data_IF_184730534182
#
_entry.id   IF_184730534182
#
_cell.length_a   1.000
_cell.length_b   1.000
_cell.length_c   1.000
_cell.angle_alpha   90.00
_cell.angle_beta   90.00
_cell.angle_gamma   90.00
#
_symmetry.space_group_name_H-M   'P 1'
#
loop_
_entity.id
_entity.type
_entity.pdbx_description
1 polymer ?
#
# COMPACT_ATOMS: atom_id res chain seq x y z
N UNK A 1 2.11 -3.18 -22.47
CA UNK A 1 3.40 -4.08 -23.60
C UNK A 1 2.77 -5.63 -24.42
N UNK A 2 2.98 -4.94 -25.54
CA UNK A 2 2.80 -6.48 -26.62
C UNK A 2 3.14 -7.59 -26.12
N UNK A 3 2.29 -9.17 -26.60
CA UNK A 3 2.81 -10.02 -26.48
C UNK A 3 4.33 -10.24 -27.35
N UNK A 4 4.90 -9.74 -27.97
CA UNK A 4 5.96 -9.51 -28.48
C UNK A 4 7.17 -9.06 -27.99
N UNK A 5 6.73 -8.34 -27.23
CA UNK A 5 7.93 -7.55 -26.80
C UNK A 5 9.11 -8.84 -26.12
N UNK A 6 10.35 -8.11 -25.82
CA UNK A 6 11.41 -9.12 -25.56
C UNK A 6 11.60 -8.99 -23.87
N UNK A 7 10.81 -8.40 -23.48
CA UNK A 7 10.74 -8.07 -22.08
C UNK A 7 9.18 -9.42 -21.50
N UNK A 8 8.52 -9.56 -22.17
CA UNK A 8 7.49 -10.24 -22.18
C UNK A 8 7.43 -11.45 -21.44
N UNK A 9 8.80 -12.46 -21.96
CA UNK A 9 8.79 -14.10 -21.69
C UNK A 9 9.54 -13.99 -20.44
N UNK A 10 10.37 -13.16 -19.85
CA UNK A 10 10.92 -12.99 -18.32
C UNK A 10 9.75 -12.51 -17.39
N UNK A 11 9.25 -11.10 -17.62
CA UNK A 11 8.17 -10.98 -16.86
C UNK A 11 7.08 -12.25 -16.46
N UNK A 12 6.90 -13.20 -17.55
CA UNK A 12 6.06 -14.38 -17.71
C UNK A 12 7.25 -15.37 -15.92
N UNK A 13 8.09 -15.21 -16.59
CA UNK A 13 8.71 -16.52 -16.15
C UNK A 13 8.85 -15.93 -14.23
N UNK A 14 9.14 -14.54 -14.10
CA UNK A 14 9.66 -13.47 -12.96
C UNK A 14 7.85 -14.08 -12.21
N UNK A 15 6.86 -13.58 -12.58
CA UNK A 15 5.67 -13.69 -12.38
C UNK A 15 5.41 -15.68 -12.15
N UNK A 16 5.78 -16.53 -12.53
CA UNK A 16 5.55 -17.70 -12.50
C UNK A 16 6.26 -18.25 -11.36
N UNK A 17 7.62 -17.57 -11.07
CA UNK A 17 8.54 -18.36 -10.17
C UNK A 17 8.15 -17.22 -8.61
N UNK A 18 7.66 -16.16 -9.12
CA UNK A 18 6.86 -15.60 -7.77
C UNK A 18 5.47 -16.22 -7.12
N UNK A 19 5.05 -16.51 -8.15
CA UNK A 19 3.65 -17.46 -7.75
C UNK A 19 3.67 -18.99 -6.53
N UNK A 20 4.80 -19.25 -7.75
CA UNK A 20 4.93 -20.38 -6.81
C UNK A 20 5.56 -20.30 -5.68
N UNK A 21 6.98 -19.31 -5.87
CA UNK A 21 7.27 -19.45 -3.86
C UNK A 21 6.57 -18.38 -2.88
N UNK A 22 5.49 -17.94 -3.53
CA UNK A 22 4.64 -17.16 -2.86
C UNK A 22 3.91 -18.69 -2.06
N UNK A 23 3.17 -19.51 -3.52
CA UNK A 23 2.22 -20.38 -2.96
C UNK A 23 2.79 -21.44 -1.88
N UNK A 24 4.14 -21.64 -2.25
CA UNK A 24 5.50 -22.76 -1.32
C UNK A 24 5.25 -21.75 0.45
N UNK A 25 5.41 -20.38 0.16
CA UNK A 25 5.58 -19.84 1.60
C UNK A 25 3.93 -19.69 1.95
N UNK A 26 3.02 -19.75 1.51
CA UNK A 26 1.59 -19.86 2.08
C UNK A 26 1.52 -21.30 2.41
N UNK A 27 1.92 -22.28 1.80
CA UNK A 27 2.02 -23.59 2.53
C UNK A 27 2.64 -23.75 3.97
N UNK A 28 3.63 -23.12 3.97
CA UNK A 28 4.57 -22.90 4.89
C UNK A 28 3.97 -22.28 6.02
N UNK A 29 3.61 -21.35 5.89
CA UNK A 29 2.62 -20.37 6.69
C UNK A 29 1.35 -21.28 7.70
N UNK A 30 1.05 -22.41 6.74
CA UNK A 30 -0.35 -23.15 7.56
C UNK A 30 0.41 -24.20 8.38
N UNK A 31 1.34 -24.42 8.10
CA UNK A 31 2.25 -25.54 8.57
C UNK A 31 2.46 -24.09 10.47
N UNK A 32 2.97 -23.14 10.09
CA UNK A 32 2.91 -22.40 11.38
C UNK A 32 1.59 -21.96 12.04
N UNK A 33 0.74 -21.87 11.32
CA UNK A 33 -0.45 -22.09 11.75
C UNK A 33 -1.05 -22.80 12.41
N UNK A 34 -0.54 -24.20 12.25
CA UNK A 34 -0.81 -25.76 12.62
C UNK A 34 0.04 -25.60 14.23
N UNK A 35 1.07 -24.70 13.91
CA UNK A 35 2.02 -24.94 15.82
C UNK A 35 1.58 -24.01 16.35
N UNK A 36 1.21 -22.88 16.15
CA UNK A 36 0.93 -21.37 16.64
C UNK A 36 0.21 -20.14 16.10
N UNK A 37 -0.97 -20.45 16.27
CA UNK A 37 -1.74 -19.64 15.73
C UNK A 37 -1.84 -18.19 15.77
N UNK A 38 -1.62 -18.13 17.32
CA UNK A 38 -1.59 -16.42 17.44
C UNK A 38 -0.40 -16.16 16.99
N UNK A 39 1.04 -16.77 16.72
CA UNK A 39 2.17 -16.34 16.87
C UNK A 39 1.96 -15.96 14.80
N UNK A 40 1.16 -17.05 14.44
CA UNK A 40 1.10 -16.69 12.59
C UNK A 40 0.19 -15.11 12.31
N UNK A 41 -0.74 -15.41 13.07
CA UNK A 41 -1.98 -14.15 13.04
C UNK A 41 -0.71 -12.69 12.72
N UNK A 42 -0.31 -12.64 14.08
CA UNK A 42 1.07 -11.67 14.57
C UNK A 42 1.88 -11.04 13.24
N UNK A 43 2.43 -12.57 13.02
CA UNK A 43 3.84 -12.63 12.03
C UNK A 43 2.68 -11.95 10.19
N UNK A 44 1.86 -12.72 10.17
CA UNK A 44 0.86 -12.21 9.25
C UNK A 44 0.71 -11.06 9.34
N UNK A 45 0.09 -10.58 9.98
CA UNK A 45 -0.31 -8.77 10.13
C UNK A 45 0.96 -8.02 9.85
N UNK A 46 1.89 -8.21 9.83
CA UNK A 46 2.95 -7.27 9.51
C UNK A 46 3.43 -7.47 8.62
N UNK A 47 3.65 -8.91 7.77
CA UNK A 47 3.65 -9.40 6.72
C UNK A 47 2.47 -8.52 5.35
N UNK A 48 1.54 -8.86 5.94
CA UNK A 48 0.26 -7.73 5.05
C UNK A 48 0.42 -6.67 4.96
N UNK A 49 0.95 -5.55 6.29
CA UNK A 49 0.98 -4.52 6.56
C UNK A 49 2.19 -4.12 5.50
N UNK A 50 3.27 -4.88 5.31
CA UNK A 50 4.13 -4.23 4.58
C UNK A 50 3.30 -4.27 2.99
N UNK A 51 2.95 -5.99 2.59
CA UNK A 51 2.48 -5.94 1.39
C UNK A 51 1.63 -4.86 0.69
N UNK A 52 0.04 -4.58 1.67
CA UNK A 52 -0.40 -3.40 1.42
C UNK A 52 -0.07 -1.98 0.97
N UNK A 53 1.21 -2.24 2.09
CA UNK A 53 1.71 -0.60 2.02
C UNK A 53 2.14 -0.28 0.77
N UNK A 54 3.02 -1.25 0.06
CA UNK A 54 3.96 -0.92 -1.37
C UNK A 54 2.38 -0.56 -2.20
N UNK A 55 1.83 -1.72 -2.19
CA UNK A 55 0.43 -1.59 -2.96
C UNK A 55 -0.54 -0.17 -2.78
N UNK A 56 -0.84 0.48 -2.03
CA UNK A 56 -1.54 1.82 -2.00
C UNK A 56 -0.65 2.79 -1.76
N UNK A 57 0.98 2.63 -1.45
CA UNK A 57 2.07 3.33 -2.23
C UNK A 57 2.06 3.68 -3.28
N UNK A 58 2.26 2.38 -4.01
CA UNK A 58 2.02 3.12 -5.52
C UNK A 58 0.88 3.35 -6.15
N UNK A 59 -0.21 3.23 -5.42
CA UNK A 59 -1.67 4.00 -6.14
C UNK A 59 -1.64 5.49 -5.75
N UNK A 60 -1.28 5.50 -4.25
CA UNK A 60 -0.80 7.37 -4.19
C UNK A 60 0.40 8.05 -5.39
N UNK A 61 1.19 7.72 -5.42
CA UNK A 61 2.36 8.02 -6.08
C UNK A 61 1.82 8.40 -7.60
N UNK A 62 1.03 7.38 -8.10
CA UNK A 62 0.60 7.26 -9.33
C UNK A 62 -0.52 8.70 -9.48
N UNK A 63 -1.85 9.07 -8.31
CA UNK A 63 -2.14 9.86 -8.32
C UNK A 63 -1.47 11.09 -8.24
N UNK A 64 -0.68 11.36 -6.67
CA UNK A 64 0.41 12.58 -6.93
C UNK A 64 1.11 12.96 -8.24
N UNK A 65 1.40 11.72 -8.93
CA UNK A 65 2.13 12.09 -10.14
C UNK A 65 1.31 12.31 -11.58
N UNK A 66 0.05 12.12 -11.38
CA UNK A 66 -1.35 12.64 -12.58
C UNK A 66 -1.21 14.16 -12.03
N UNK A 67 -0.75 14.70 -10.79
CA UNK A 67 -1.33 15.81 -10.62
C UNK A 67 -0.06 16.94 -10.88
N UNK A 68 1.04 16.20 -10.42
CA UNK A 68 2.72 17.24 -10.42
C UNK A 68 3.10 17.17 -11.80
N UNK A 69 2.89 15.92 -12.65
CA UNK A 69 3.51 16.09 -13.80
C UNK A 69 5.09 15.08 -13.82
N UNK A 70 5.86 15.96 -14.56
CA UNK A 70 7.50 15.57 -14.59
C UNK A 70 8.27 14.31 -14.91
N UNK A 71 8.88 13.94 -15.69
CA UNK A 71 10.23 12.81 -16.62
C UNK A 71 9.94 11.95 -15.32
N UNK A 72 10.49 11.45 -14.20
CA UNK A 72 10.46 10.62 -13.29
C UNK A 72 9.54 9.77 -13.39
N UNK A 73 8.18 10.31 -13.39
CA UNK A 73 7.21 9.34 -13.01
C UNK A 73 6.63 8.79 -14.38
N UNK A 74 6.92 9.39 -15.41
CA UNK A 74 6.26 8.76 -16.40
C UNK A 74 7.05 7.57 -16.75
N UNK A 75 8.39 7.47 -16.54
CA UNK A 75 8.79 5.97 -16.85
C UNK A 75 9.01 5.56 -15.81
N UNK A 76 7.98 5.22 -14.69
CA UNK A 76 7.77 4.49 -13.55
C UNK A 76 6.09 4.05 -13.45
N UNK A 77 5.47 4.95 -14.09
CA UNK A 77 4.00 5.19 -14.10
C UNK A 77 3.60 3.54 -14.20
N UNK A 78 4.04 2.97 -15.51
CA UNK A 78 3.16 1.42 -15.70
C UNK A 78 3.43 0.53 -14.44
N UNK A 79 5.04 1.01 -13.91
CA UNK A 79 5.36 0.07 -12.40
C UNK A 79 4.41 0.10 -11.30
N UNK A 80 4.63 1.22 -11.42
CA UNK A 80 3.57 1.91 -10.32
C UNK A 80 1.80 1.24 -10.47
N UNK A 81 1.27 1.75 -11.42
CA UNK A 81 -0.22 0.96 -11.74
C UNK A 81 -0.02 -0.21 -11.53
N UNK A 82 0.90 -1.13 -12.27
CA UNK A 82 1.05 -2.63 -12.05
C UNK A 82 0.84 -3.15 -10.19
N UNK A 83 1.79 -2.07 -9.94
CA UNK A 83 1.84 -2.44 -8.37
C UNK A 83 -0.02 -1.78 -7.54
N UNK A 84 -0.39 -0.52 -8.00
CA UNK A 84 -1.51 -0.73 -7.52
C UNK A 84 -2.88 -1.69 -7.87
N UNK A 85 -2.78 -2.27 -8.90
CA UNK A 85 -3.65 -3.22 -9.59
C UNK A 85 -3.40 -4.60 -8.63
N UNK A 86 -2.45 -4.40 -7.48
CA UNK A 86 -2.25 -5.76 -6.78
C UNK A 86 -3.68 -5.98 -5.34
N UNK A 87 -4.28 -4.70 -5.33
CA UNK A 87 -4.77 -4.26 -4.67
C UNK A 87 -6.47 -5.05 -4.38
N UNK A 88 -6.47 -5.94 -5.53
CA UNK A 88 -7.39 -6.93 -5.29
C UNK A 88 -7.06 -8.86 -4.81
N UNK A 89 -5.58 -8.99 -5.34
CA UNK A 89 -4.85 -9.77 -4.12
C UNK A 89 -4.76 -9.33 -2.61
N UNK A 90 -4.70 -8.03 -2.52
CA UNK A 90 -4.53 -7.85 -1.04
C UNK A 90 -6.13 -7.82 -0.39
N UNK A 91 -7.13 -7.80 -1.19
CA UNK A 91 -7.99 -7.66 -0.43
C UNK A 91 -8.52 -9.08 -0.18
N UNK A 92 -8.24 -10.26 -0.96
CA UNK A 92 -8.16 -11.55 -0.75
C UNK A 92 -7.29 -11.95 0.28
N UNK A 93 -6.01 -11.50 0.26
CA UNK A 93 -5.02 -11.82 1.86
C UNK A 93 -5.61 -11.06 2.26
N UNK A 94 -6.75 -9.99 2.67
CA UNK A 94 -6.78 -9.76 4.25
C UNK A 94 -7.71 -10.51 4.49
N UNK A 95 -8.60 -11.51 4.12
CA UNK A 95 -9.75 -12.50 4.40
C UNK A 95 -8.93 -13.11 5.44
N UNK A 96 -7.75 -14.21 5.49
CA UNK A 96 -7.59 -14.58 7.24
C UNK A 96 -7.24 -13.82 8.11
N UNK A 97 -6.70 -12.69 7.87
CA UNK A 97 -6.52 -11.95 9.11
C UNK A 97 -8.39 -11.60 9.77
N UNK A 98 -9.29 -10.73 8.73
CA UNK A 98 -10.68 -10.62 9.52
C UNK A 98 -11.10 -12.00 9.75
N UNK A 99 -11.33 -13.46 9.74
CA UNK A 99 -11.38 -14.62 10.13
C UNK A 99 -11.09 -14.84 11.27
N UNK A 100 -9.68 -14.22 11.62
CA UNK A 100 -8.90 -14.35 12.56
C UNK A 100 -8.63 -13.18 13.41
N UNK A 101 -9.52 -12.25 13.24
CA UNK A 101 -9.28 -11.06 13.98
C UNK A 101 -9.06 -10.75 15.48
N UNK A 102 -9.85 -12.16 15.82
CA UNK A 102 -10.15 -12.19 17.76
C UNK A 102 -8.60 -12.65 17.80
N UNK A 103 -7.69 -13.32 17.15
CA UNK A 103 -6.16 -13.23 18.10
C UNK A 103 -5.66 -12.19 17.41
N UNK A 104 -5.66 -10.97 17.70
CA UNK A 104 -5.05 -9.88 17.53
C UNK A 104 -5.49 -9.13 18.18
N UNK A 105 -6.69 -8.83 18.17
CA UNK A 105 -7.62 -7.63 18.69
C UNK A 105 -7.70 -8.24 20.00
N UNK A 106 -7.73 -7.97 20.96
CA UNK A 106 -8.41 -7.96 22.30
C UNK A 106 -9.81 -7.23 22.67
N UNK A 107 -9.85 -6.16 21.86
CA UNK A 107 -11.52 -5.54 22.11
C UNK A 107 -12.36 -6.25 21.25
N UNK A 108 -12.18 -6.93 20.49
CA UNK A 108 -13.14 -8.06 19.96
C UNK A 108 -14.16 -8.97 20.99
N UNK A 109 -13.03 -9.34 21.94
CA UNK A 109 -13.67 -10.32 23.29
C UNK A 109 -14.33 -9.48 23.79
N UNK A 110 -13.81 -8.73 24.26
CA UNK A 110 -14.17 -7.26 25.38
C UNK A 110 -15.42 -6.78 24.81
N UNK A 111 -15.51 -6.56 23.45
CA UNK A 111 -16.98 -5.62 23.30
C UNK A 111 -18.00 -6.83 23.04
N UNK A 112 -17.56 -7.84 23.25
CA UNK A 112 -19.01 -9.34 22.87
C UNK A 112 -19.75 -9.16 24.48
N UNK A 113 -19.78 -7.89 25.24
CA UNK A 113 -20.74 -7.99 26.30
C UNK A 113 -21.11 -6.64 26.24
N UNK A 114 -22.52 -6.21 25.97
CA UNK A 114 -23.33 -5.30 26.02
C UNK A 114 -22.96 -3.90 26.27
N UNK A 115 -22.34 -4.12 27.64
CA UNK A 115 -21.55 -2.92 28.80
C UNK A 115 -20.50 -2.13 28.19
N UNK A 116 -19.52 -2.85 27.37
CA UNK A 116 -18.79 -2.53 26.91
C UNK A 116 -18.16 -2.14 25.26
N UNK A 117 -19.75 -2.10 24.72
CA UNK A 117 -19.85 -1.32 23.53
C UNK A 117 -19.20 -0.36 22.89
N UNK A 118 -18.31 0.00 22.37
CA UNK A 118 -17.45 1.44 21.94
C UNK A 118 -18.04 1.70 20.75
N UNK A 119 -18.26 2.76 20.26
CA UNK A 119 -19.07 3.41 19.20
C UNK A 119 -17.65 3.14 17.87
N UNK A 120 -16.91 2.98 17.85
CA UNK A 120 -16.05 3.12 17.08
C UNK A 120 -15.38 1.52 16.82
N UNK A 121 -15.10 0.68 17.72
CA UNK A 121 -14.06 -0.64 18.25
C UNK A 121 -15.16 -1.49 18.79
N UNK A 122 -16.05 -1.63 17.18
CA UNK A 122 -17.28 -2.91 17.85
C UNK A 122 -17.17 -3.75 16.18
N UNK A 123 -17.00 -4.89 16.59
CA UNK A 123 -16.85 -5.77 15.34
C UNK A 123 -17.84 -5.96 13.66
N UNK A 124 -18.68 -5.40 14.04
CA UNK A 124 -19.75 -5.34 12.25
C UNK A 124 -19.14 -3.86 11.82
N UNK A 125 -19.12 -2.97 12.68
CA UNK A 125 -18.09 -1.62 12.08
C UNK A 125 -16.64 -1.09 11.27
N UNK A 126 -16.17 -2.27 12.58
CA UNK A 126 -14.65 -2.65 12.20
C UNK A 126 -14.92 -3.24 10.54
N UNK A 127 -15.53 -4.17 10.44
CA UNK A 127 -15.82 -5.05 9.08
C UNK A 127 -15.84 -3.80 8.25
N UNK A 128 -17.34 -3.70 8.41
CA UNK A 128 -17.90 -2.58 7.38
C UNK A 128 -16.72 -1.87 7.07
N UNK A 129 -15.94 -0.67 8.04
CA UNK A 129 -15.09 0.04 7.38
C UNK A 129 -13.79 -0.24 6.68
N UNK A 130 -13.29 -2.01 6.85
CA UNK A 130 -12.60 -2.54 6.43
C UNK A 130 -12.92 -2.49 4.65
N UNK A 131 -14.24 -3.00 4.86
CA UNK A 131 -14.81 -3.22 3.47
C UNK A 131 -15.09 -2.00 2.38
N UNK A 132 -14.82 -0.54 3.36
CA UNK A 132 -15.21 0.48 2.78
C UNK A 132 -13.71 1.22 2.34
N UNK A 133 -12.63 0.85 3.02
CA UNK A 133 -11.54 1.06 2.76
C UNK A 133 -10.90 0.37 1.58
N UNK A 134 -11.63 -0.64 0.98
CA UNK A 134 -11.03 -2.02 -0.05
C UNK A 134 -11.90 -1.34 -1.34
N UNK A 135 -13.34 -0.51 -1.34
CA UNK A 135 -14.18 -0.41 -1.96
C UNK A 135 -13.60 0.83 -2.83
N UNK A 136 -13.17 1.16 -1.71
CA UNK A 136 -12.58 2.85 -2.59
C UNK A 136 -11.13 2.72 -3.31
N UNK A 137 -10.63 1.94 -2.44
CA UNK A 137 -9.41 1.64 -3.24
C UNK A 137 -9.13 1.18 -4.29
N UNK A 138 -9.88 0.14 -4.92
CA UNK A 138 -10.81 -0.75 -5.49
C UNK A 138 -10.85 -0.23 -6.64
N UNK A 139 -11.75 0.75 -6.42
CA UNK A 139 -12.36 1.42 -7.42
C UNK A 139 -11.30 2.83 -8.43
N UNK A 140 -10.49 3.16 -7.55
CA UNK A 140 -9.16 3.93 -8.00
C UNK A 140 -8.06 3.09 -8.79
N UNK A 141 -7.93 1.80 -8.06
CA UNK A 141 -7.28 1.15 -9.03
C UNK A 141 -7.45 0.56 -10.32
N UNK A 142 -8.80 0.56 -10.23
CA UNK A 142 -9.44 -0.22 -11.21
C UNK A 142 -9.38 1.45 -12.51
N UNK A 143 -10.25 2.67 -11.77
CA UNK A 143 -10.64 3.52 -13.12
C UNK A 143 -9.06 4.24 -13.82
N UNK A 144 -8.19 4.19 -12.37
CA UNK A 144 -6.98 5.27 -13.21
C UNK A 144 -6.15 4.02 -14.05
N UNK A 145 -5.47 2.82 -14.06
CA UNK A 145 -4.84 2.26 -14.80
C UNK A 145 -5.62 2.01 -16.04
N UNK A 146 -7.05 1.83 -16.38
CA UNK A 146 -7.75 1.54 -17.25
C UNK A 146 -7.70 3.12 -18.15
N UNK A 147 -7.84 3.94 -17.65
CA UNK A 147 -7.92 5.53 -18.69
C UNK A 147 -6.69 5.57 -19.10
N UNK A 148 -5.51 5.57 -18.17
CA UNK A 148 -4.06 5.67 -18.82
C UNK A 148 -3.44 4.73 -19.76
N UNK A 149 -4.43 3.51 -20.10
CA UNK A 149 -4.03 2.33 -21.19
C UNK A 149 -5.37 3.02 -22.04
N UNK A 150 -6.04 3.69 -22.14
CA UNK A 150 -6.86 4.05 -23.25
C UNK A 150 -6.20 5.57 -23.67
N UNK A 151 -5.22 6.34 -22.76
CA UNK A 151 -4.99 7.15 -23.55
C UNK A 151 -3.69 7.18 -24.49
N UNK A 152 -2.72 6.06 -23.71
CA UNK A 152 -2.05 5.28 -24.75
C UNK A 152 -2.32 4.80 -26.10
N UNK A 153 -3.46 4.46 -25.94
CA UNK A 153 -4.19 4.38 -27.38
C UNK A 153 -4.64 5.23 -28.47
N UNK A 154 -5.45 6.30 -27.67
CA UNK A 154 -6.22 7.06 -28.48
C UNK A 154 -6.19 8.77 -28.60
N UNK A 155 -4.53 8.72 -28.08
CA UNK A 155 -3.78 10.54 -27.51
C UNK A 155 -4.91 11.20 -26.82
N UNK A 156 -6.29 10.74 -26.46
CA UNK A 156 -7.53 11.97 -26.21
C UNK A 156 -7.28 12.81 -24.30
N UNK A 157 -6.76 14.21 -24.95
CA UNK A 157 -6.45 14.56 -23.69
C UNK A 157 -7.32 15.07 -22.51
N UNK A 158 -9.06 14.86 -23.17
CA UNK A 158 -10.15 14.67 -22.59
C UNK A 158 -9.77 13.24 -21.27
N UNK A 159 -8.57 12.05 -21.16
CA UNK A 159 -8.77 11.36 -20.39
C UNK A 159 -7.67 11.55 -19.48
N UNK A 160 -6.21 12.74 -20.04
CA UNK A 160 -5.37 13.00 -19.19
C UNK A 160 -5.97 13.99 -17.87
N UNK A 161 -7.64 14.81 -18.46
CA UNK A 161 -8.50 15.71 -17.52
C UNK A 161 -9.24 14.53 -16.32
N UNK A 162 -9.89 13.61 -16.69
CA UNK A 162 -10.00 12.36 -16.17
C UNK A 162 -9.12 12.07 -14.98
N UNK A 163 -8.36 11.37 -15.28
CA UNK A 163 -7.37 10.69 -13.86
C UNK A 163 -7.00 12.30 -13.26
N UNK A 164 -6.66 13.76 -13.47
CA UNK A 164 -6.45 14.47 -12.87
C UNK A 164 -7.66 14.60 -12.01
N UNK A 165 -8.76 15.16 -12.41
CA UNK A 165 -9.89 15.29 -11.64
C UNK A 165 -10.63 13.85 -10.73
N UNK A 166 -10.16 12.39 -11.15
CA UNK A 166 -10.06 11.53 -10.03
C UNK A 166 -8.83 11.61 -8.83
N UNK A 167 -7.84 11.94 -9.46
CA UNK A 167 -6.44 11.78 -8.75
C UNK A 167 -6.83 12.90 -7.21
N UNK A 168 -6.73 13.93 -7.61
CA UNK A 168 -6.95 14.97 -6.73
C UNK A 168 -7.97 14.82 -5.28
N UNK A 169 -9.60 14.50 -5.75
CA UNK A 169 -10.41 13.94 -4.37
C UNK A 169 -9.74 12.77 -4.18
N UNK A 170 -9.57 11.62 -4.73
CA UNK A 170 -8.76 10.37 -4.53
C UNK A 170 -7.90 10.45 -3.57
N UNK A 171 -6.29 10.97 -3.41
CA UNK A 171 -5.82 11.72 -2.16
C UNK A 171 -6.37 11.89 -1.32
N UNK A 172 -7.36 12.86 -1.16
CA UNK A 172 -8.12 13.09 0.04
C UNK A 172 -8.59 11.86 0.56
N UNK A 173 -9.30 11.27 -0.31
CA UNK A 173 -10.17 9.77 0.19
C UNK A 173 -9.28 9.10 0.57
N UNK A 174 -8.17 8.84 0.18
CA UNK A 174 -6.81 8.02 0.72
C UNK A 174 -5.92 8.50 1.59
N UNK A 175 -6.19 9.55 1.75
CA UNK A 175 -5.53 9.87 3.56
C UNK A 175 -6.59 10.00 4.64
N UNK A 176 -8.03 10.24 4.16
CA UNK A 176 -9.08 9.92 5.38
C UNK A 176 -8.79 8.28 5.28
N UNK A 177 -9.26 7.41 4.54
CA UNK A 177 -9.06 5.95 4.71
C UNK A 177 -8.17 5.34 4.99
N UNK A 178 -6.67 5.37 4.81
CA UNK A 178 -5.36 5.22 5.55
C UNK A 178 -5.47 5.06 6.78
N UNK A 179 -5.94 6.63 7.09
CA UNK A 179 -5.64 7.29 8.37
C UNK A 179 -6.78 6.34 9.40
N UNK A 180 -7.87 6.31 8.94
CA UNK A 180 -8.82 5.25 9.55
C UNK A 180 -8.42 3.75 9.57
N UNK A 181 -7.72 3.29 8.67
CA UNK A 181 -7.06 1.85 8.92
C UNK A 181 -6.08 1.80 9.16
N UNK A 182 -5.04 2.48 9.39
CA UNK A 182 -3.79 2.68 10.54
C UNK A 182 -4.61 2.25 11.86
N UNK A 183 -5.66 2.92 12.11
CA UNK A 183 -6.27 3.13 13.33
C UNK A 183 -6.72 1.91 13.81
N UNK A 184 -7.26 1.13 12.47
CA UNK A 184 -8.18 0.03 13.18
C UNK A 184 -6.86 -1.31 13.13
N UNK A 185 -6.24 -1.16 11.76
CA UNK A 185 -5.33 -2.46 11.57
C UNK A 185 -3.98 -2.39 12.62
N UNK A 186 -3.90 -0.98 13.16
CA UNK A 186 -2.79 -1.17 13.84
C UNK A 186 -2.61 -0.75 15.28
N UNK A 187 -3.32 0.31 15.59
CA UNK A 187 -3.06 1.55 16.81
C UNK A 187 -4.27 0.75 17.70
N UNK A 188 -5.24 -0.24 17.24
CA UNK A 188 -6.30 -0.56 17.69
C UNK A 188 -5.84 -2.10 18.13
N UNK A 189 -4.41 -2.18 18.07
CA UNK A 189 -3.33 -3.65 18.63
C UNK A 189 -3.66 -2.91 20.33
N UNK A 190 -3.51 -2.04 20.64
CA UNK A 190 -3.37 -1.52 21.83
C UNK A 190 -4.52 -0.11 22.15
N UNK A 191 -5.84 -0.25 22.24
CA UNK A 191 -6.90 0.57 22.07
C UNK A 191 -6.54 1.67 23.36
N UNK A 192 -5.69 1.89 24.48
CA UNK A 192 -5.26 2.88 25.31
C UNK A 192 -4.38 3.70 24.60
N UNK A 193 -3.45 3.28 23.56
CA UNK A 193 -2.50 4.14 22.53
C UNK A 193 -2.74 5.30 22.02
N UNK A 194 -2.77 6.42 21.99
CA UNK A 194 -3.09 7.20 20.57
C UNK A 194 -2.16 7.89 20.44
N UNK A 195 -2.26 8.64 19.16
CA UNK A 195 -1.38 9.03 18.36
C UNK A 195 -1.82 9.24 16.90
N UNK A 196 -2.11 10.86 17.10
CA UNK A 196 -2.68 11.64 15.66
C UNK A 196 -1.89 11.46 14.76
N UNK A 197 -0.39 11.44 14.76
CA UNK A 197 0.38 11.52 14.09
C UNK A 197 0.99 10.23 13.04
N UNK A 198 0.43 9.23 14.04
CA UNK A 198 0.43 7.70 13.23
C UNK A 198 -0.13 7.32 12.39
N UNK A 199 -1.20 7.46 11.69
CA UNK A 199 -1.75 7.24 10.12
C UNK A 199 -0.18 8.42 9.11
N UNK A 200 0.02 9.56 9.56
CA UNK A 200 0.92 10.13 8.61
C UNK A 200 2.16 9.27 8.43
N UNK A 201 2.86 9.04 9.79
CA UNK A 201 3.65 7.85 9.56
C UNK A 201 3.81 6.90 8.86
N UNK A 202 2.20 5.98 9.10
CA UNK A 202 1.92 5.14 8.17
C UNK A 202 2.10 5.09 6.59
N UNK A 203 1.54 6.37 6.00
CA UNK A 203 1.29 6.85 5.01
C UNK A 203 2.43 7.06 4.53
N UNK A 204 3.33 7.64 5.04
CA UNK A 204 4.89 8.36 4.64
C UNK A 204 5.81 6.83 4.36
N UNK A 205 5.35 5.73 5.40
CA UNK A 205 6.09 4.00 5.19
C UNK A 205 5.64 3.75 4.42
N UNK A 206 4.35 3.88 3.32
CA UNK A 206 3.76 3.39 2.52
C UNK A 206 4.51 3.60 1.12
N UNK A 207 4.17 5.17 1.00
CA UNK A 207 4.39 6.17 -0.11
C UNK A 207 6.67 5.61 -0.37
N UNK A 208 7.11 5.51 1.19
CA UNK A 208 8.54 5.32 0.47
C UNK A 208 8.55 3.89 0.24
N UNK A 209 7.84 2.82 0.57
CA UNK A 209 8.10 1.92 0.65
C UNK A 209 7.79 1.36 -1.05
N UNK A 210 7.15 2.29 -1.60
CA UNK A 210 6.40 2.15 -2.84
C UNK A 210 7.47 2.82 -3.73
N UNK A 211 8.45 4.00 -3.09
CA UNK A 211 8.96 4.64 -4.10
C UNK A 211 10.88 3.57 -4.42
N UNK A 212 11.38 3.11 -2.99
CA UNK A 212 11.95 2.08 -2.87
C UNK A 212 12.24 0.91 -4.18
N UNK A 213 10.36 0.23 -3.81
CA UNK A 213 10.25 -0.96 -4.36
C UNK A 213 9.87 -0.65 -5.79
N UNK A 214 9.78 0.78 -6.53
CA UNK A 214 9.49 0.75 -8.14
C UNK A 214 10.98 1.14 -8.56
N UNK A 215 11.91 1.91 -7.49
CA UNK A 215 13.65 2.30 -8.21
C UNK A 215 14.19 0.55 -8.45
N UNK A 216 13.84 -0.51 -7.25
CA UNK A 216 14.40 -1.62 -7.73
C UNK A 216 13.66 -2.54 -9.17
N UNK A 217 12.19 -2.26 -8.99
CA UNK A 217 12.01 -2.83 -10.14
C UNK A 217 12.52 -2.13 -11.42
N UNK A 218 12.64 -0.95 -11.55
CA UNK A 218 13.03 0.08 -13.06
C UNK A 218 14.38 -0.40 -13.19
N UNK A 219 15.70 -0.86 -11.89
CA UNK A 219 16.54 -1.07 -11.92
C UNK A 219 16.64 -2.61 -12.72
N UNK A 220 16.18 -3.61 -12.48
CA UNK A 220 15.67 -4.82 -12.85
C UNK A 220 15.72 -4.88 -14.14
N UNK A 221 14.60 -3.75 -14.41
CA UNK A 221 14.26 -3.79 -16.21
C UNK A 221 14.57 -2.81 -16.77
N UNK A 222 15.83 -1.88 -16.23
CA UNK A 222 15.99 -0.99 -17.11
C UNK A 222 17.48 -1.06 -18.46
N UNK A 223 17.92 -2.46 -18.62
CA UNK A 223 18.68 -3.30 -19.21
C UNK A 223 18.16 -3.89 -20.09
N UNK A 224 16.73 -4.04 -20.13
CA UNK A 224 15.72 -5.27 -20.87
C UNK A 224 14.68 -4.01 -21.97
N UNK A 225 14.79 -4.34 -23.23
CA UNK A 225 14.01 -3.55 -24.33
C UNK A 225 12.39 -3.83 -23.72
N UNK A 226 11.51 -3.13 -23.83
CA UNK A 226 11.66 -1.56 -24.71
C UNK A 226 11.74 -0.56 -23.57
N UNK A 227 12.32 -1.45 -22.35
CA UNK A 227 12.70 -0.18 -21.61
C UNK A 227 14.02 0.65 -21.66
N UNK A 228 15.07 -0.44 -21.80
CA UNK A 228 16.36 0.22 -22.18
C UNK A 228 16.66 1.47 -22.77
N UNK A 229 15.33 1.83 -24.01
CA UNK A 229 15.70 2.84 -24.69
C UNK A 229 15.24 4.13 -24.13
N UNK A 230 14.66 4.15 -22.81
CA UNK A 230 13.51 5.26 -22.54
C UNK A 230 14.06 4.97 -21.16
N UNK A 231 14.67 4.59 -20.27
CA UNK A 231 15.57 4.63 -18.71
C UNK A 231 17.30 5.12 -18.94
N UNK A 232 16.65 6.74 -19.02
CA UNK A 232 18.37 7.57 -18.76
C UNK A 232 18.90 7.38 -17.15
N UNK A 233 19.72 7.71 -16.70
CA UNK A 233 20.87 7.58 -15.98
C UNK A 233 20.08 8.74 -15.15
N UNK A 234 19.51 10.10 -15.87
CA UNK A 234 18.91 11.21 -14.93
C UNK A 234 17.84 10.82 -14.10
N UNK A 235 16.86 9.85 -14.84
CA UNK A 235 15.82 9.44 -13.91
C UNK A 235 16.28 9.01 -13.00
N UNK A 236 16.80 8.24 -12.86
CA UNK A 236 17.51 7.38 -11.43
C UNK A 236 17.84 8.24 -10.49
N UNK A 237 18.62 9.76 -10.61
CA UNK A 237 19.07 10.58 -9.83
C UNK A 237 17.96 10.97 -9.56
N UNK A 238 16.65 11.48 -10.22
CA UNK A 238 15.51 11.78 -9.77
C UNK A 238 14.93 11.24 -8.57
N UNK A 239 14.57 9.81 -8.99
CA UNK A 239 13.84 8.60 -8.49
C UNK A 239 14.87 9.04 -6.73
N UNK A 240 15.92 8.38 -7.14
CA UNK A 240 17.08 8.76 -5.55
C UNK A 240 16.53 10.08 -5.15
N UNK A 241 16.67 11.33 -5.25
CA UNK A 241 16.36 12.59 -4.60
C UNK A 241 15.38 12.59 -4.49
N UNK A 242 13.91 12.15 -4.62
CA UNK A 242 12.89 11.87 -4.46
C UNK A 242 12.92 10.63 -3.00
N UNK A 243 13.37 9.40 -3.48
CA UNK A 243 13.50 8.47 -2.27
C UNK A 243 14.32 9.25 -1.31
N UNK A 244 15.22 9.87 -0.86
CA UNK A 244 15.90 10.82 -0.30
C UNK A 244 14.80 11.50 0.57
N UNK A 245 14.24 12.40 -0.27
CA UNK A 245 13.37 13.54 0.20
C UNK A 245 12.46 12.65 1.22
N UNK A 246 11.37 11.89 0.81
CA UNK A 246 10.53 10.79 1.67
C UNK A 246 11.87 10.13 2.78
N UNK A 247 12.89 9.60 2.52
CA UNK A 247 13.56 9.57 3.78
C UNK A 247 13.94 10.65 5.09
N UNK A 248 13.72 11.41 4.27
CA UNK A 248 14.16 13.01 5.50
C UNK A 248 12.76 13.61 5.78
N UNK A 249 11.65 13.19 5.24
CA UNK A 249 10.44 13.59 5.43
C UNK A 249 9.71 12.54 6.45
N UNK A 250 9.70 10.98 6.23
CA UNK A 250 10.02 10.15 7.33
C UNK A 250 10.34 10.39 8.82
N UNK A 251 12.09 10.52 8.35
CA UNK A 251 12.64 10.39 9.80
C UNK A 251 12.29 11.48 10.43
N UNK A 252 11.65 13.29 9.70
CA UNK A 252 11.24 13.85 10.79
C UNK A 252 9.85 13.58 11.67
N UNK A 253 8.97 12.94 10.71
CA UNK A 253 8.19 12.50 11.56
C UNK A 253 8.04 11.69 12.76
N UNK A 254 8.82 10.25 12.24
CA UNK A 254 8.82 9.58 12.96
C UNK A 254 9.53 9.86 14.58
N UNK A 255 10.92 10.68 14.23
CA UNK A 255 11.20 11.46 15.43
C UNK A 255 10.36 12.59 16.01
N UNK A 256 9.96 13.12 15.32
CA UNK A 256 8.69 13.88 15.60
C UNK A 256 7.74 13.19 16.82
N UNK A 257 7.21 12.26 16.49
CA UNK A 257 6.46 11.49 17.24
C UNK A 257 7.10 10.71 18.19
N UNK A 258 8.22 10.74 18.38
CA UNK A 258 9.08 9.93 19.65
C UNK A 258 9.23 11.19 20.66
N UNK A 259 9.86 12.14 19.93
CA UNK A 259 9.99 13.82 21.14
C UNK A 259 8.92 14.22 21.96
N UNK A 260 8.00 14.10 20.88
CA UNK A 260 7.03 14.41 21.69
C UNK A 260 6.24 13.73 22.94
N UNK A 261 6.32 12.16 22.14
CA UNK A 261 5.26 11.26 23.55
C UNK A 261 6.58 11.38 24.62
N UNK A 262 8.03 11.47 24.35
CA UNK A 262 8.95 11.28 25.13
C UNK A 262 8.98 12.15 26.56
N UNK A 263 8.93 13.62 25.59
CA UNK A 263 8.85 14.96 26.02
C UNK A 263 7.53 15.09 27.36
N UNK A 264 6.47 14.38 26.80
CA UNK A 264 5.42 14.74 27.40
C UNK A 264 4.94 13.33 28.69
N UNK A 265 5.77 12.23 28.05
CA UNK A 265 5.49 11.19 29.23
C UNK A 265 4.39 10.83 30.09
N UNK A 266 2.85 10.84 28.78
CA UNK A 266 1.52 10.54 29.24
C UNK A 266 1.62 8.96 29.11
N UNK A 267 1.05 8.60 30.36
CA UNK A 267 0.19 7.33 30.30
C UNK A 267 0.47 6.28 29.37
N UNK A 268 -0.78 6.98 28.74
CA UNK A 268 -1.67 6.78 27.32
C UNK A 268 -0.95 7.18 26.32
N UNK A 269 0.50 7.45 25.78
CA UNK A 269 1.07 7.91 24.84
C UNK A 269 2.12 7.39 24.15
#
# INVERSE_FOLDING_TARGET
MERNSPAYPVLQRVQKMSLFAGMVALGLCAVGAALDLEQFFRSYLVAYLFWIGITLGCLTIVMMHSLTGGAWGVVTRRMLEAGAQTIGLMAVLFVPLALGARHLYGWLEAGAHAADRHPYLNAPFFFFRAALYFGCWLLLAYFLPQWSRERDETADSKLARKIRLLSAPGLILYVITATFASIDWVMSLEPHWRSTIFGVLFMGGQVLSACAFVIVVAALLARRQPLADRIASEHFHDLGNLLLSFVMLWAYFAFSQYLIIWSGNLPDE
#
